data_IF_904218177189
#
_entry.id   IF_904218177189
#
_cell.length_a   1.000
_cell.length_b   1.000
_cell.length_c   1.000
_cell.angle_alpha   90.00
_cell.angle_beta   90.00
_cell.angle_gamma   90.00
#
_symmetry.space_group_name_H-M   'P 1'
#
loop_
_entity.id
_entity.type
_entity.pdbx_description
1 polymer ?
#
# COMPACT_ATOMS: atom_id res chain seq x y z
N UNK A 1 -5.10 -6.23 27.03
CA UNK A 1 -6.39 -5.97 25.77
C UNK A 1 -7.89 -5.83 25.79
N UNK A 2 -8.40 -6.18 27.69
CA UNK A 2 -10.12 -5.61 27.67
C UNK A 2 -10.22 -4.52 27.56
N UNK A 3 -9.25 -3.59 28.40
CA UNK A 3 -9.48 -2.46 28.96
C UNK A 3 -9.16 -1.53 27.88
N UNK A 4 -8.30 -1.51 26.52
CA UNK A 4 -7.93 -1.16 25.58
C UNK A 4 -9.32 -1.05 24.85
N UNK A 5 -9.54 -2.51 24.44
CA UNK A 5 -10.96 -2.61 23.53
C UNK A 5 -12.31 -1.56 24.25
N UNK A 6 -12.41 -2.01 25.24
CA UNK A 6 -13.26 -1.45 25.72
C UNK A 6 -13.37 0.52 25.98
N UNK A 7 -12.07 1.00 25.94
CA UNK A 7 -11.63 2.42 25.80
C UNK A 7 -11.93 2.58 24.20
N UNK A 8 -11.63 1.49 23.38
CA UNK A 8 -11.99 2.47 21.91
C UNK A 8 -13.54 2.91 21.84
N UNK A 9 -14.18 1.60 22.42
CA UNK A 9 -15.68 1.81 21.81
C UNK A 9 -16.48 2.83 22.63
N UNK A 10 -16.09 3.01 24.21
CA UNK A 10 -16.18 4.16 24.65
C UNK A 10 -16.26 6.07 24.18
N UNK A 11 -15.06 6.10 22.89
CA UNK A 11 -14.79 7.07 22.25
C UNK A 11 -16.13 7.24 21.10
N UNK A 12 -16.94 8.24 21.55
CA UNK A 12 -18.21 7.90 20.44
C UNK A 12 -17.41 9.07 19.01
N UNK A 13 -16.40 9.94 18.86
CA UNK A 13 -16.01 9.80 17.45
C UNK A 13 -15.10 8.91 16.67
N UNK A 14 -14.39 8.54 17.66
CA UNK A 14 -13.42 7.06 17.47
C UNK A 14 -14.43 6.07 16.62
N UNK A 15 -15.58 5.49 17.48
CA UNK A 15 -16.09 4.64 17.48
C UNK A 15 -17.17 5.40 15.87
N UNK A 16 -17.19 6.35 15.64
CA UNK A 16 -18.64 6.75 14.49
C UNK A 16 -17.53 6.70 13.51
N UNK A 17 -15.88 6.80 13.42
CA UNK A 17 -15.14 6.74 12.74
C UNK A 17 -15.09 5.31 11.85
N UNK A 18 -14.61 4.32 13.43
CA UNK A 18 -14.63 2.85 13.09
C UNK A 18 -15.88 2.16 11.98
N UNK A 19 -17.14 2.92 12.62
CA UNK A 19 -18.23 2.07 11.86
C UNK A 19 -18.54 2.28 10.61
N UNK A 20 -18.11 3.95 10.21
CA UNK A 20 -17.96 4.75 8.97
C UNK A 20 -16.85 3.83 7.71
N UNK A 21 -16.07 3.54 8.45
CA UNK A 21 -15.34 2.84 7.75
C UNK A 21 -15.51 1.05 7.52
N UNK A 22 -16.02 0.77 8.44
CA UNK A 22 -17.02 -0.57 7.90
C UNK A 22 -17.93 -0.39 7.12
N UNK A 23 -18.56 0.46 7.47
CA UNK A 23 -19.93 0.52 6.18
C UNK A 23 -19.27 1.05 4.77
N UNK A 24 -18.05 1.33 4.62
CA UNK A 24 -17.82 1.55 3.58
C UNK A 24 -16.77 0.34 2.66
N UNK A 25 -16.33 -0.41 3.62
CA UNK A 25 -15.99 -1.86 3.30
C UNK A 25 -17.02 -2.83 2.90
N UNK A 26 -18.48 -2.51 3.58
CA UNK A 26 -19.47 -3.24 3.38
C UNK A 26 -19.81 -2.98 1.89
N UNK A 27 -20.10 -1.83 1.27
CA UNK A 27 -20.22 -1.05 0.11
C UNK A 27 -18.93 -1.52 -1.05
N UNK A 28 -18.00 -1.85 -0.41
CA UNK A 28 -16.60 -1.90 -1.30
C UNK A 28 -16.93 -3.33 -1.81
N UNK A 29 -17.29 -4.77 -1.02
CA UNK A 29 -17.61 -6.01 -1.06
C UNK A 29 -18.92 -6.05 -1.93
N UNK A 30 -19.57 -5.35 -1.33
CA UNK A 30 -21.62 -5.43 -2.32
C UNK A 30 -20.61 -5.24 -3.70
N UNK A 31 -20.06 -3.92 -4.41
CA UNK A 31 -19.60 -3.75 -5.55
C UNK A 31 -18.49 -4.79 -6.32
N UNK A 32 -17.92 -5.35 -5.38
CA UNK A 32 -17.20 -6.83 -5.78
C UNK A 32 -18.12 -7.65 -6.49
N UNK A 33 -19.12 -7.87 -6.02
CA UNK A 33 -20.42 -9.32 -6.66
C UNK A 33 -21.45 -8.46 -7.59
N UNK A 34 -21.10 -7.18 -8.21
CA UNK A 34 -21.91 -6.88 -9.07
C UNK A 34 -21.19 -6.99 -10.36
N UNK A 35 -21.48 -7.92 -11.26
CA UNK A 35 -20.74 -8.45 -12.47
C UNK A 35 -21.44 -7.23 -13.79
N UNK A 36 -20.06 -6.99 -14.12
CA UNK A 36 -20.70 -5.81 -15.43
C UNK A 36 -21.15 -6.30 -16.92
N UNK A 37 -22.34 -6.21 -16.68
CA UNK A 37 -23.36 -6.78 -17.75
C UNK A 37 -22.89 -7.30 -18.94
N UNK A 38 -23.09 -8.71 -19.68
CA UNK A 38 -22.71 -8.66 -20.90
C UNK A 38 -21.28 -9.31 -21.08
N UNK A 39 -20.38 -9.32 -20.11
CA UNK A 39 -19.31 -10.25 -20.23
C UNK A 39 -19.33 -11.48 -19.98
N UNK A 40 -19.20 -12.55 -20.39
CA UNK A 40 -19.18 -14.14 -20.26
C UNK A 40 -18.17 -14.84 -19.02
N UNK A 41 -18.81 -14.87 -18.14
CA UNK A 41 -17.80 -15.24 -16.41
C UNK A 41 -17.14 -16.65 -17.16
N UNK A 42 -17.62 -17.86 -18.17
CA UNK A 42 -16.89 -18.48 -18.14
C UNK A 42 -15.86 -18.39 -19.20
N UNK A 43 -15.23 -17.42 -19.51
CA UNK A 43 -14.32 -17.14 -20.55
C UNK A 43 -13.43 -16.18 -19.83
N UNK A 44 -13.95 -15.57 -18.75
CA UNK A 44 -13.35 -15.05 -18.08
C UNK A 44 -12.32 -16.27 -16.73
N UNK A 45 -13.09 -16.86 -16.56
CA UNK A 45 -12.77 -18.30 -15.43
C UNK A 45 -11.53 -18.92 -16.08
N UNK A 46 -11.80 -19.21 -18.02
CA UNK A 46 -10.75 -19.82 -18.32
C UNK A 46 -9.10 -19.55 -18.25
N UNK A 47 -9.35 -18.15 -18.57
CA UNK A 47 -8.61 -16.49 -18.64
C UNK A 47 -7.55 -16.73 -17.53
N UNK A 48 -8.54 -17.16 -16.05
CA UNK A 48 -7.35 -17.43 -14.95
C UNK A 48 -7.13 -18.37 -14.34
N UNK A 49 -7.60 -19.69 -15.06
CA UNK A 49 -6.98 -21.17 -14.46
C UNK A 49 -5.77 -21.45 -15.83
N UNK A 50 -5.33 -20.73 -16.79
CA UNK A 50 -4.39 -20.77 -17.60
C UNK A 50 -3.40 -19.87 -17.12
N UNK A 51 -3.54 -18.85 -16.70
CA UNK A 51 -2.11 -17.37 -16.17
C UNK A 51 -2.17 -17.38 -14.26
N UNK A 52 -1.06 -17.51 -13.72
CA UNK A 52 -0.99 -17.21 -12.84
C UNK A 52 -0.97 -15.83 -12.11
N UNK A 53 -0.60 -14.55 -13.22
CA UNK A 53 -0.76 -13.42 -13.37
C UNK A 53 -2.10 -12.47 -13.06
N UNK A 54 -3.06 -13.08 -13.63
CA UNK A 54 -4.66 -12.31 -13.34
C UNK A 54 -4.83 -13.01 -11.81
N UNK A 55 -4.08 -14.01 -11.24
CA UNK A 55 -4.90 -14.31 -9.86
C UNK A 55 -3.89 -13.41 -9.18
N UNK A 56 -2.98 -13.01 -9.33
CA UNK A 56 -2.37 -11.52 -8.40
C UNK A 56 -2.70 -10.33 -8.64
N UNK A 57 -3.10 -9.84 -9.89
CA UNK A 57 -4.10 -8.74 -10.19
C UNK A 57 -5.19 -9.20 -8.83
N UNK A 58 -6.06 -10.24 -9.27
CA UNK A 58 -7.26 -10.40 -8.29
C UNK A 58 -6.97 -10.17 -6.94
N UNK A 59 -6.22 -10.42 -6.26
CA UNK A 59 -5.48 -10.43 -5.32
C UNK A 59 -5.92 -8.89 -4.68
N UNK A 60 -5.08 -8.08 -5.17
CA UNK A 60 -5.45 -6.68 -5.05
C UNK A 60 -7.06 -5.80 -5.18
N UNK A 61 -7.82 -6.91 -6.40
CA UNK A 61 -8.95 -6.66 -6.20
C UNK A 61 -10.05 -7.26 -5.31
N UNK A 62 -9.80 -8.13 -4.39
CA UNK A 62 -10.21 -8.90 -3.65
C UNK A 62 -11.54 -9.72 -4.15
N UNK A 63 -11.16 -10.21 -5.73
CA UNK A 63 -11.77 -10.93 -6.51
C UNK A 63 -12.84 -10.15 -7.34
N UNK A 64 -12.76 -8.81 -7.47
CA UNK A 64 -13.34 -8.58 -8.23
C UNK A 64 -13.03 -8.48 -9.45
N UNK A 65 -11.69 -9.01 -10.43
CA UNK A 65 -11.31 -8.98 -11.94
C UNK A 65 -11.77 -10.50 -11.81
N UNK A 66 -12.05 -11.41 -10.90
CA UNK A 66 -12.01 -13.24 -11.14
C UNK A 66 -13.66 -13.09 -11.82
N UNK A 67 -14.50 -12.23 -10.65
CA UNK A 67 -16.09 -11.97 -11.13
C UNK A 67 -16.42 -11.19 -11.97
N UNK A 68 -15.07 -10.13 -12.95
CA UNK A 68 -15.40 -9.20 -13.83
C UNK A 68 -15.99 -8.20 -13.03
N UNK A 69 -16.10 -7.77 -12.17
CA UNK A 69 -17.15 -6.81 -11.29
C UNK A 69 -16.92 -5.47 -11.87
N UNK A 70 -17.94 -4.13 -11.49
CA UNK A 70 -17.65 -3.18 -11.83
C UNK A 70 -16.43 -2.34 -11.08
N UNK A 71 -15.55 -3.34 -10.17
CA UNK A 71 -14.82 -2.58 -9.44
C UNK A 71 -13.22 -3.88 -10.07
N UNK A 72 -13.35 -4.44 -11.40
CA UNK A 72 -12.56 -5.20 -11.74
C UNK A 72 -11.30 -4.94 -11.97
N UNK A 73 -10.73 -3.70 -12.27
CA UNK A 73 -9.60 -2.63 -12.19
C UNK A 73 -9.58 -2.32 -10.82
N UNK A 74 -9.87 -2.49 -9.72
CA UNK A 74 -9.49 -2.28 -8.56
C UNK A 74 -9.21 -0.53 -8.43
N UNK A 75 -8.17 -0.11 -7.33
CA UNK A 75 -7.55 1.01 -7.26
C UNK A 75 -6.55 1.34 -7.59
N UNK A 76 -6.21 0.12 -8.52
CA UNK A 76 -4.28 0.20 -9.42
C UNK A 76 -4.60 1.56 -10.08
N UNK A 77 -5.37 2.21 -10.88
CA UNK A 77 -5.29 3.46 -11.89
C UNK A 77 -4.95 4.58 -11.32
N UNK A 78 -5.46 4.70 -9.99
CA UNK A 78 -4.98 5.30 -8.85
C UNK A 78 -3.64 5.45 -8.24
N UNK A 79 -3.17 4.45 -7.69
CA UNK A 79 -2.39 4.11 -7.06
C UNK A 79 -0.69 4.30 -8.19
N UNK A 80 -1.11 4.11 -9.55
CA UNK A 80 0.04 4.64 -11.02
C UNK A 80 -0.41 6.25 -10.93
N UNK A 81 -1.30 6.79 -10.55
CA UNK A 81 -1.66 7.86 -10.81
C UNK A 81 -1.06 8.66 -9.80
N UNK A 82 -0.80 8.22 -9.23
CA UNK A 82 -0.51 8.41 -7.47
C UNK A 82 1.02 8.59 -7.29
N UNK A 83 1.86 7.55 -8.01
CA UNK A 83 3.35 7.38 -8.10
C UNK A 83 3.81 7.75 -8.88
N UNK A 84 2.80 8.16 -10.01
CA UNK A 84 3.81 9.60 -11.12
C UNK A 84 3.57 10.65 -10.78
N UNK A 85 2.55 10.99 -9.96
CA UNK A 85 2.28 12.43 -9.72
C UNK A 85 3.67 12.94 -8.20
N UNK A 86 3.74 11.61 -7.55
CA UNK A 86 4.68 11.61 -6.95
C UNK A 86 5.98 12.09 -7.43
N UNK A 87 6.41 11.13 -8.20
CA UNK A 87 7.73 11.66 -9.23
C UNK A 87 7.72 13.03 -9.86
N UNK A 88 6.89 13.37 -10.47
CA UNK A 88 6.79 14.16 -10.92
C UNK A 88 7.01 16.07 -10.23
N UNK A 89 6.56 15.51 -8.94
CA UNK A 89 6.36 16.73 -8.04
C UNK A 89 7.91 16.71 -7.54
N UNK A 90 8.47 15.76 -7.47
CA UNK A 90 9.97 16.04 -7.82
C UNK A 90 11.06 16.47 -8.36
N UNK A 91 10.51 16.57 -9.63
CA UNK A 91 11.13 16.84 -11.02
C UNK A 91 10.79 18.59 -11.35
N UNK A 92 9.53 18.22 -11.44
CA UNK A 92 8.71 19.80 -11.64
C UNK A 92 8.86 20.67 -10.47
N UNK A 93 9.39 22.14 -11.08
CA UNK A 93 9.57 22.71 -9.64
C UNK A 93 8.50 23.46 -9.37
N UNK A 94 7.25 23.63 -10.63
CA UNK A 94 5.82 24.19 -10.14
C UNK A 94 4.80 23.27 -9.15
N UNK A 95 5.23 21.84 -9.15
CA UNK A 95 4.75 20.83 -8.25
C UNK A 95 5.73 20.85 -7.07
N UNK A 96 6.53 21.62 -6.98
CA UNK A 96 7.37 21.13 -5.74
C UNK A 96 6.96 22.69 -5.27
N UNK A 97 6.99 23.79 -5.91
CA UNK A 97 5.94 24.87 -4.93
C UNK A 97 4.72 24.78 -4.18
N UNK A 98 3.79 23.69 -5.10
CA UNK A 98 2.39 23.34 -4.54
C UNK A 98 3.03 22.21 -3.22
N UNK A 99 3.97 21.72 -3.66
CA UNK A 99 4.09 20.49 -2.34
C UNK A 99 4.32 21.45 -0.90
N UNK A 100 5.45 22.31 -1.18
CA UNK A 100 5.53 23.47 -0.18
C UNK A 100 4.47 24.67 0.41
N UNK A 101 3.91 24.64 -0.51
CA UNK A 101 2.56 25.68 -0.15
C UNK A 101 1.37 24.85 1.15
N UNK A 102 1.98 24.41 1.83
CA UNK A 102 0.90 23.26 3.02
C UNK A 102 -0.16 22.65 1.86
N UNK A 103 -1.08 23.26 3.58
CA UNK A 103 -2.92 22.21 2.87
C UNK A 103 -3.19 22.49 1.32
N UNK A 104 -3.01 23.94 1.05
CA UNK A 104 -3.74 24.24 -0.16
C UNK A 104 -3.34 23.57 -1.77
N UNK A 105 -1.93 23.78 -1.55
CA UNK A 105 -0.79 23.17 -2.45
C UNK A 105 -1.16 21.35 -2.64
N UNK A 106 -1.23 20.81 -1.30
CA UNK A 106 -2.07 19.63 -1.50
C UNK A 106 -3.15 19.32 -2.04
N UNK A 107 -3.98 20.20 -1.78
CA UNK A 107 -5.65 20.22 -2.47
C UNK A 107 -4.95 20.33 -3.87
N UNK A 108 -4.55 20.91 -4.33
CA UNK A 108 -4.31 21.02 -6.16
C UNK A 108 -3.77 19.93 -5.98
N UNK A 109 -2.75 19.28 -5.91
CA UNK A 109 -1.82 17.79 -6.17
C UNK A 109 -3.13 16.86 -6.51
N UNK A 110 -3.74 16.83 -4.91
CA UNK A 110 -5.04 15.80 -5.25
C UNK A 110 -5.72 15.99 -6.14
N UNK A 111 -5.89 17.31 -6.87
CA UNK A 111 -7.24 17.54 -7.34
C UNK A 111 -6.57 17.22 -8.85
N UNK A 112 -5.48 17.25 -9.56
CA UNK A 112 -4.45 16.76 -10.61
C UNK A 112 -4.14 15.38 -10.63
N UNK A 113 -4.18 14.38 -9.60
CA UNK A 113 -4.27 13.11 -9.71
C UNK A 113 -5.32 12.63 -9.79
N UNK A 114 -5.99 12.91 -9.02
CA UNK A 114 -7.98 12.70 -9.52
C UNK A 114 -8.02 12.66 -10.94
N UNK A 115 -7.77 13.92 -11.58
CA UNK A 115 -8.04 13.98 -13.28
C UNK A 115 -6.96 12.68 -14.03
N UNK A 116 -6.14 12.99 -13.07
CA UNK A 116 -5.04 11.98 -14.13
C UNK A 116 -4.84 10.26 -13.51
N UNK A 117 -6.22 9.98 -12.50
CA UNK A 117 -6.25 8.68 -12.50
C UNK A 117 -7.60 8.35 -13.25
N UNK A 118 -8.19 9.32 -13.73
CA UNK A 118 -9.85 9.15 -14.02
C UNK A 118 -9.18 8.73 -16.02
N UNK A 119 -8.21 9.47 -16.46
CA UNK A 119 -6.92 9.12 -17.98
C UNK A 119 -7.05 7.70 -18.11
N UNK A 120 -6.01 7.80 -16.61
CA UNK A 120 -5.00 5.54 -16.78
C UNK A 120 -6.40 5.25 -16.68
N UNK A 121 -7.52 5.27 -15.91
CA UNK A 121 -8.32 4.69 -15.72
C UNK A 121 -9.36 3.91 -16.78
N UNK A 122 -9.46 4.76 -17.67
CA UNK A 122 -10.07 5.00 -19.40
C UNK A 122 -9.00 3.99 -20.13
N UNK A 123 -7.93 4.70 -19.81
CA UNK A 123 -6.56 4.00 -20.94
C UNK A 123 -6.51 2.31 -20.75
N UNK A 124 -6.29 2.24 -19.61
CA UNK A 124 -6.48 0.34 -18.83
C UNK A 124 -7.92 -0.15 -18.91
N UNK A 125 -8.74 0.38 -18.87
CA UNK A 125 -10.52 0.07 -19.53
C UNK A 125 -10.59 -0.11 -20.44
N UNK A 126 -9.91 0.73 -21.37
CA UNK A 126 -10.11 0.25 -22.75
C UNK A 126 -9.41 -0.99 -23.67
N UNK A 127 -7.71 -1.06 -23.03
CA UNK A 127 -6.77 -1.93 -23.08
C UNK A 127 -7.41 -3.75 -22.57
N UNK A 128 -8.34 -4.03 -21.00
CA UNK A 128 -8.93 -4.45 -20.90
C UNK A 128 -10.08 -5.33 -22.00
N UNK A 129 -10.94 -4.47 -21.80
CA UNK A 129 -12.24 -4.57 -22.70
C UNK A 129 -11.66 -4.77 -24.37
N UNK A 130 -10.94 -4.47 -24.65
CA UNK A 130 -10.56 -5.00 -25.71
C UNK A 130 -9.65 -6.05 -26.16
N UNK A 131 -9.43 -6.82 -25.08
CA UNK A 131 -8.36 -8.16 -24.71
C UNK A 131 -9.66 -8.73 -24.67
N UNK A 132 -10.94 -8.45 -23.93
CA UNK A 132 -12.22 -9.31 -23.63
C UNK A 132 -12.92 -9.49 -24.77
N UNK A 133 -12.68 -8.38 -25.95
CA UNK A 133 -12.98 -8.51 -27.09
C UNK A 133 -12.57 -9.70 -27.84
N UNK A 134 -11.12 -9.49 -28.35
CA UNK A 134 -10.26 -10.91 -28.98
C UNK A 134 -10.45 -12.02 -28.62
N UNK A 135 -10.48 -12.19 -26.84
CA UNK A 135 -10.88 -13.86 -26.52
C UNK A 135 -12.59 -14.23 -26.89
N UNK A 136 -13.51 -13.72 -27.13
CA UNK A 136 -14.87 -13.60 -27.48
C UNK A 136 -15.40 -13.53 -26.22
N UNK A 137 -14.89 -12.73 -25.21
CA UNK A 137 -15.80 -13.34 -23.75
C UNK A 137 -16.76 -12.11 -23.68
N UNK A 138 -17.42 -10.95 -24.87
CA UNK A 138 -18.27 -10.34 -24.88
C UNK A 138 -19.83 -10.61 -25.75
N UNK A 139 -20.28 -10.60 -24.78
CA UNK A 139 -21.87 -11.31 -25.59
C UNK A 139 -22.39 -10.32 -26.92
N UNK A 140 -22.28 -9.13 -26.90
CA UNK A 140 -22.36 -8.51 -28.04
C UNK A 140 -20.89 -7.68 -28.40
N UNK A 141 -20.48 -8.13 -29.44
CA UNK A 141 -19.55 -7.26 -30.23
C UNK A 141 -19.28 -5.72 -31.17
N UNK A 142 -20.11 -5.22 -30.31
CA UNK A 142 -20.64 -3.88 -31.09
C UNK A 142 -20.12 -2.52 -30.54
N UNK A 143 -19.54 -1.74 -31.28
CA UNK A 143 -18.45 -0.49 -30.41
C UNK A 143 -19.23 -0.15 -29.39
N UNK A 144 -20.47 0.01 -29.49
CA UNK A 144 -21.42 0.98 -28.37
C UNK A 144 -21.02 0.38 -27.30
N UNK A 145 -21.46 -0.89 -27.22
CA UNK A 145 -21.00 -2.08 -26.11
C UNK A 145 -20.06 -1.94 -25.58
N UNK A 146 -18.58 -2.11 -26.37
CA UNK A 146 -17.62 -2.15 -26.30
C UNK A 146 -17.08 -0.81 -25.10
N UNK A 147 -17.56 0.50 -25.49
CA UNK A 147 -17.46 1.97 -24.97
C UNK A 147 -18.38 2.04 -23.82
N UNK A 148 -19.35 1.07 -23.54
CA UNK A 148 -20.78 1.13 -22.03
C UNK A 148 -19.54 0.41 -21.33
N UNK A 149 -18.80 -0.83 -21.80
CA UNK A 149 -18.14 -1.79 -20.55
C UNK A 149 -16.67 -0.77 -19.88
N UNK A 150 -15.94 -0.13 -20.96
CA UNK A 150 -15.14 1.04 -20.60
C UNK A 150 -15.58 1.64 -19.48
N UNK A 151 -16.47 2.76 -19.81
CA UNK A 151 -17.23 3.50 -19.11
C UNK A 151 -17.80 3.31 -17.73
N UNK A 152 -18.60 1.89 -17.80
CA UNK A 152 -18.47 1.08 -16.47
C UNK A 152 -17.63 0.95 -15.60
N UNK A 153 -16.49 0.43 -16.11
CA UNK A 153 -15.07 0.22 -15.39
C UNK A 153 -14.39 1.23 -14.99
N UNK A 154 -14.28 2.46 -15.89
CA UNK A 154 -13.77 3.72 -15.36
C UNK A 154 -14.78 4.16 -14.46
N UNK A 155 -16.00 4.58 -14.46
CA UNK A 155 -17.41 4.87 -13.04
C UNK A 155 -16.63 3.94 -11.81
N UNK A 156 -16.46 2.37 -12.03
CA UNK A 156 -16.34 1.66 -10.77
C UNK A 156 -14.92 2.25 -10.17
N UNK A 157 -13.66 2.25 -10.85
CA UNK A 157 -12.54 2.60 -10.36
C UNK A 157 -13.02 4.51 -9.93
N UNK A 158 -13.52 5.45 -10.21
CA UNK A 158 -13.68 6.88 -9.57
C UNK A 158 -14.49 6.55 -8.25
N UNK A 159 -15.44 5.51 -8.29
CA UNK A 159 -16.13 5.36 -7.11
C UNK A 159 -15.65 4.96 -5.81
N UNK A 160 -14.18 3.86 -6.36
CA UNK A 160 -13.05 2.81 -5.16
C UNK A 160 -12.56 4.20 -5.17
N UNK A 161 -12.38 5.04 -5.68
CA UNK A 161 -11.31 6.14 -5.56
C UNK A 161 -11.52 7.53 -4.19
N UNK A 162 -13.12 7.39 -4.65
CA UNK A 162 -14.08 8.41 -3.95
C UNK A 162 -14.27 7.37 -2.74
N UNK A 163 -14.67 6.67 -2.62
CA UNK A 163 -14.27 5.64 -1.22
C UNK A 163 -13.20 5.83 -0.47
N UNK A 164 -11.85 5.75 -1.15
CA UNK A 164 -10.93 5.75 -0.39
C UNK A 164 -10.44 7.04 0.08
N UNK A 165 -10.73 8.13 -0.61
CA UNK A 165 -10.71 9.63 0.21
C UNK A 165 -11.50 9.55 1.10
N UNK A 166 -12.99 9.15 0.96
CA UNK A 166 -14.15 9.39 2.32
C UNK A 166 -13.36 8.41 3.26
N UNK A 167 -13.04 7.60 3.42
CA UNK A 167 -12.09 6.91 4.21
C UNK A 167 -11.44 7.68 4.85
N UNK A 168 -10.50 7.78 4.52
CA UNK A 168 -9.12 9.06 4.75
C UNK A 168 -9.91 10.27 5.60
N UNK A 169 -11.04 10.85 5.01
CA UNK A 169 -11.60 11.89 5.63
C UNK A 169 -12.28 11.84 6.77
N UNK A 170 -12.85 10.91 7.24
CA UNK A 170 -14.07 10.50 7.86
C UNK A 170 -14.11 9.22 8.66
N UNK A 171 -12.99 8.63 8.33
CA UNK A 171 -12.61 6.98 8.95
C UNK A 171 -11.76 7.09 9.49
N UNK A 172 -11.05 5.66 9.80
CA UNK A 172 -9.43 5.67 10.49
C UNK A 172 -8.80 4.87 9.26
N UNK A 173 -7.30 5.51 9.40
CA UNK A 173 -6.37 4.93 8.60
C UNK A 173 -6.31 5.74 6.78
N UNK A 174 -5.51 5.20 6.10
CA UNK A 174 -5.60 5.39 4.93
C UNK A 174 -6.31 4.71 4.21
N UNK A 175 -7.63 5.33 3.42
CA UNK A 175 -8.65 4.61 3.11
C UNK A 175 -8.37 4.00 1.82
N UNK A 176 -7.23 4.15 1.35
CA UNK A 176 -6.47 3.73 -0.20
C UNK A 176 -6.10 2.44 0.37
N UNK A 177 -4.97 2.37 1.54
CA UNK A 177 -4.48 1.65 1.76
C UNK A 177 -5.41 0.37 2.65
N UNK A 178 -6.36 0.80 3.26
CA UNK A 178 -7.61 0.01 3.60
C UNK A 178 -8.48 -0.71 2.78
N UNK A 179 -8.83 -0.37 1.47
CA UNK A 179 -9.39 -0.72 0.89
C UNK A 179 -8.58 -2.01 0.40
N UNK A 180 -7.21 -1.67 0.00
CA UNK A 180 -6.17 -2.79 -0.27
C UNK A 180 -6.00 -4.22 0.64
N UNK A 181 -5.99 -3.28 1.57
CA UNK A 181 -6.43 -4.60 2.89
C UNK A 181 -7.56 -5.25 2.67
N UNK A 182 -8.51 -4.50 2.63
CA UNK A 182 -9.77 -5.27 3.08
C UNK A 182 -10.20 -6.28 1.48
N UNK A 183 -9.60 -6.02 0.32
CA UNK A 183 -9.51 -7.07 -0.55
C UNK A 183 -9.02 -8.26 -0.22
N UNK A 184 -7.61 -7.85 0.30
CA UNK A 184 -6.34 -8.96 0.44
C UNK A 184 -7.54 -10.36 1.76
N UNK A 185 -7.72 -9.51 2.83
CA UNK A 185 -8.59 -9.95 3.90
C UNK A 185 -9.37 -11.03 3.40
N UNK A 186 -10.48 -10.18 2.68
CA UNK A 186 -11.69 -11.23 1.88
C UNK A 186 -11.54 -12.44 1.18
N UNK A 187 -10.04 -12.56 0.70
CA UNK A 187 -9.74 -13.89 0.11
C UNK A 187 -8.84 -15.47 1.23
N UNK A 188 -8.77 -14.81 2.49
CA UNK A 188 -8.66 -15.85 3.37
C UNK A 188 -9.79 -16.90 3.50
N UNK A 189 -10.94 -16.75 3.49
CA UNK A 189 -11.77 -18.37 3.36
C UNK A 189 -11.94 -19.01 2.14
N UNK A 190 -11.49 -18.33 1.06
CA UNK A 190 -11.08 -19.11 -0.11
C UNK A 190 -9.95 -19.76 0.19
N UNK A 191 -8.78 -18.92 0.52
CA UNK A 191 -7.41 -19.73 0.55
C UNK A 191 -7.17 -21.14 1.53
N UNK A 192 -8.35 -20.49 2.73
CA UNK A 192 -8.03 -21.60 3.65
C UNK A 192 -8.79 -22.81 3.21
N UNK A 193 -9.92 -23.05 2.79
CA UNK A 193 -10.80 -23.64 1.85
C UNK A 193 -9.52 -24.53 0.62
N UNK A 194 -8.74 -23.80 -0.10
CA UNK A 194 -8.07 -24.47 -0.88
C UNK A 194 -6.96 -25.41 -0.22
N UNK A 195 -6.41 -24.71 0.80
CA UNK A 195 -5.39 -25.51 1.66
C UNK A 195 -5.60 -26.71 2.03
N UNK A 196 -7.37 -26.71 2.37
CA UNK A 196 -7.73 -27.75 3.27
C UNK A 196 -7.89 -28.90 2.24
N UNK A 197 -8.31 -28.82 0.87
CA UNK A 197 -8.73 -29.44 -0.36
C UNK A 197 -7.27 -30.22 -0.77
N UNK A 198 -6.05 -29.38 -0.87
CA UNK A 198 -4.73 -29.67 -1.11
C UNK A 198 -4.24 -31.08 -0.16
N UNK A 199 -5.17 -30.79 0.85
CA UNK A 199 -5.07 -31.79 2.32
C UNK A 199 -5.34 -33.07 2.02
N UNK A 200 -7.19 -32.64 1.16
CA UNK A 200 -7.52 -33.74 1.47
C UNK A 200 -7.48 -34.81 0.28
N UNK A 201 -6.62 -33.74 -1.18
CA UNK A 201 -6.46 -35.06 -2.00
C UNK A 201 -5.05 -35.22 -1.73
N UNK A 202 -4.20 -35.30 -0.93
CA UNK A 202 -2.90 -35.53 -0.59
C UNK A 202 -1.51 -34.70 -1.24
N UNK A 203 -1.82 -33.35 -2.07
CA UNK A 203 -0.92 -33.13 -2.73
C UNK A 203 0.04 -31.91 -1.86
N UNK A 204 -0.69 -32.29 -0.05
CA UNK A 204 0.25 -31.87 0.32
C UNK A 204 0.41 -32.37 1.72
N UNK A 205 1.44 -32.43 2.05
CA UNK A 205 1.75 -33.09 3.49
C UNK A 205 1.34 -32.60 4.95
N UNK A 206 0.99 -32.73 5.89
CA UNK A 206 0.25 -32.21 7.08
C UNK A 206 1.50 -31.49 7.95
N UNK A 207 2.65 -32.30 7.47
CA UNK A 207 4.66 -31.81 7.73
C UNK A 207 4.72 -30.55 7.39
N UNK A 208 3.97 -30.13 5.79
CA UNK A 208 4.63 -29.02 4.80
C UNK A 208 3.61 -28.09 5.02
N UNK A 209 2.01 -28.35 5.68
CA UNK A 209 1.31 -27.13 6.52
C UNK A 209 1.89 -26.44 7.52
N UNK A 210 2.48 -27.63 8.65
CA UNK A 210 3.03 -27.06 9.61
C UNK A 210 3.87 -26.05 9.60
N UNK A 211 4.89 -26.45 8.72
CA UNK A 211 6.59 -25.49 8.16
C UNK A 211 5.63 -24.39 7.36
N UNK A 212 4.75 -24.11 6.48
CA UNK A 212 4.01 -22.58 6.35
C UNK A 212 3.69 -22.61 6.93
N UNK A 213 3.02 -22.45 8.16
CA UNK A 213 2.21 -21.97 9.57
C UNK A 213 3.33 -21.42 9.97
N UNK A 214 4.09 -21.94 10.80
CA UNK A 214 5.52 -21.46 11.24
C UNK A 214 6.22 -20.34 10.01
N UNK A 215 6.35 -20.68 9.08
CA UNK A 215 7.11 -19.73 8.70
C UNK A 215 6.33 -18.34 8.41
N UNK A 216 4.91 -18.33 8.17
CA UNK A 216 3.94 -17.89 8.33
C UNK A 216 4.14 -16.53 9.59
N UNK A 217 4.26 -17.05 10.62
CA UNK A 217 4.21 -16.41 12.16
C UNK A 217 5.46 -16.14 11.92
N UNK A 218 6.57 -16.88 11.76
CA UNK A 218 8.09 -16.13 11.67
C UNK A 218 8.03 -14.77 11.03
N UNK A 219 6.96 -15.09 9.54
CA UNK A 219 7.26 -13.92 8.99
C UNK A 219 6.30 -12.47 9.20
N UNK A 220 5.45 -12.18 10.11
CA UNK A 220 4.19 -11.48 10.80
C UNK A 220 5.65 -10.86 12.05
N UNK A 221 6.06 -11.88 12.39
CA UNK A 221 7.07 -11.33 13.90
C UNK A 221 7.76 -10.78 12.95
N UNK A 222 8.68 -11.03 12.27
CA UNK A 222 9.97 -10.06 11.76
C UNK A 222 9.58 -8.51 10.76
N UNK A 223 8.08 -8.68 10.26
CA UNK A 223 7.38 -7.37 9.74
C UNK A 223 7.06 -6.60 10.91
N UNK A 224 6.44 -7.46 12.18
CA UNK A 224 6.00 -6.36 13.74
C UNK A 224 7.50 -5.50 14.04
N UNK A 225 8.12 -6.46 14.10
CA UNK A 225 9.40 -6.08 14.58
C UNK A 225 10.18 -4.99 13.53
N UNK A 226 10.50 -4.94 12.63
CA UNK A 226 10.74 -4.29 11.80
C UNK A 226 10.13 -2.77 11.46
N UNK A 227 8.85 -2.82 11.55
CA UNK A 227 7.93 -1.40 11.14
C UNK A 227 7.55 -1.00 12.97
N UNK A 228 7.75 -1.69 14.16
CA UNK A 228 7.86 -0.75 15.09
C UNK A 228 9.44 -0.45 15.87
N UNK A 229 10.08 -0.64 15.00
CA UNK A 229 11.45 -0.70 14.74
C UNK A 229 12.35 0.77 15.07
N UNK A 230 12.81 1.41 15.59
CA UNK A 230 12.96 3.26 15.91
C UNK A 230 14.49 3.17 16.31
N UNK A 231 15.17 4.07 15.43
CA UNK A 231 16.38 4.65 16.49
C UNK A 231 16.29 5.85 16.93
N UNK A 232 16.43 6.02 18.51
CA UNK A 232 16.44 7.39 19.00
C UNK A 232 17.94 8.35 18.93
N UNK A 233 17.71 9.17 18.74
CA UNK A 233 18.60 10.00 19.02
C UNK A 233 17.67 10.84 20.01
N UNK A 234 18.90 11.12 20.58
CA UNK A 234 18.13 12.20 22.07
C UNK A 234 18.83 13.75 21.73
N UNK A 235 17.64 14.69 21.76
CA UNK A 235 18.00 15.58 21.84
C UNK A 235 17.84 16.72 23.39
N UNK A 236 18.37 17.58 23.50
CA UNK A 236 18.93 18.53 24.47
C UNK A 236 18.08 19.42 23.98
N UNK A 237 17.30 20.28 24.93
CA UNK A 237 16.89 21.16 24.77
C UNK A 237 17.81 22.28 26.16
N UNK A 238 17.99 23.60 25.72
CA UNK A 238 18.82 24.64 26.06
C UNK A 238 17.93 25.30 27.55
N UNK A 239 18.25 25.22 28.86
CA UNK A 239 17.83 25.81 30.00
C UNK A 239 17.74 27.32 30.05
N UNK A 240 16.30 27.64 29.89
CA UNK A 240 16.55 29.41 29.95
C UNK A 240 15.80 29.66 31.58
N UNK A 241 16.14 30.62 32.60
CA UNK A 241 16.47 31.36 33.18
C UNK A 241 15.69 32.24 33.03
N UNK A 242 14.50 32.30 33.34
CA UNK A 242 13.53 33.87 33.83
C UNK A 242 13.58 34.22 34.90
N UNK A 243 13.90 34.55 35.18
CA UNK A 243 13.86 34.97 36.40
C UNK A 243 14.51 34.27 37.79
N UNK A 244 13.67 34.10 38.98
CA UNK A 244 13.74 32.45 39.54
C UNK A 244 13.59 31.27 39.42
N UNK A 245 12.88 31.01 38.17
CA UNK A 245 11.95 30.17 37.72
C UNK A 245 13.31 29.63 36.65
N UNK A 246 13.42 28.31 36.28
CA UNK A 246 14.19 27.65 35.37
C UNK A 246 13.07 26.58 34.49
N UNK A 247 12.98 27.16 32.93
CA UNK A 247 11.94 26.95 32.54
C UNK A 247 12.98 26.03 31.02
N UNK A 248 12.52 24.65 30.93
CA UNK A 248 13.64 24.20 29.91
C UNK A 248 14.29 22.92 30.67
N UNK A 249 15.29 22.45 30.01
CA UNK A 249 16.31 21.26 30.21
C UNK A 249 15.40 19.53 30.16
N UNK A 250 14.30 19.65 29.30
CA UNK A 250 13.87 18.70 29.11
C UNK A 250 14.76 17.48 28.00
N UNK A 251 14.99 16.58 28.32
CA UNK A 251 15.67 15.49 27.31
C UNK A 251 14.28 15.00 26.56
N UNK A 252 14.41 14.74 25.18
CA UNK A 252 13.94 14.54 24.16
C UNK A 252 14.27 13.58 23.28
N UNK A 253 13.56 12.83 22.28
CA UNK A 253 14.11 11.78 21.29
C UNK A 253 13.88 12.09 20.18
N UNK A 254 14.44 11.92 19.54
CA UNK A 254 13.80 11.89 18.03
C UNK A 254 13.75 10.38 17.17
N UNK A 255 12.56 10.10 17.40
CA UNK A 255 12.04 8.86 16.79
C UNK A 255 12.56 8.76 15.32
N UNK A 256 13.44 7.43 14.69
CA UNK A 256 13.93 7.60 13.19
C UNK A 256 13.20 6.29 12.78
N UNK A 257 12.04 5.86 12.42
CA UNK A 257 11.46 4.48 12.20
C UNK A 257 12.32 3.46 11.48
N UNK A 258 12.82 2.60 11.49
CA UNK A 258 13.63 1.32 10.24
C UNK A 258 12.82 1.18 9.33
N UNK A 259 11.66 1.36 9.06
CA UNK A 259 11.24 1.24 7.82
C UNK A 259 10.40 2.95 8.00
N UNK A 260 10.67 3.56 7.56
CA UNK A 260 9.67 5.32 7.23
C UNK A 260 8.96 5.42 6.06
N UNK A 261 9.48 4.41 5.09
CA UNK A 261 8.93 4.35 3.58
C UNK A 261 7.63 3.68 3.95
N UNK A 262 6.97 2.77 5.44
CA UNK A 262 6.37 1.92 5.30
C UNK A 262 6.03 0.82 3.93
N UNK A 263 4.21 0.30 3.44
CA UNK A 263 4.36 -0.51 2.51
C UNK A 263 4.43 0.08 0.75
N UNK A 264 4.06 1.53 0.76
CA UNK A 264 4.43 2.08 -0.04
C UNK A 264 5.18 2.01 -1.43
N UNK A 265 6.57 1.67 -1.39
CA UNK A 265 7.64 1.27 -1.70
C UNK A 265 7.22 -0.11 -2.43
N UNK A 266 6.68 -1.09 -1.89
CA UNK A 266 6.64 -2.46 -2.23
C UNK A 266 5.03 -2.60 -3.19
N UNK A 267 3.83 -1.56 -2.81
CA UNK A 267 2.89 -1.28 -3.99
C UNK A 267 3.62 -0.18 -5.26
N UNK A 268 4.38 0.43 -4.89
CA UNK A 268 4.72 0.78 -6.41
C UNK A 268 5.86 0.12 -7.15
N UNK A 269 6.99 -0.57 -6.49
CA UNK A 269 7.40 -1.60 -7.79
C UNK A 269 6.29 -2.84 -8.01
N UNK A 270 5.41 -3.13 -7.84
CA UNK A 270 4.58 -4.52 -7.70
C UNK A 270 3.39 -3.35 -9.51
N UNK A 271 3.07 -2.21 -9.02
CA UNK A 271 2.57 -1.48 -9.74
C UNK A 271 3.49 -1.33 -11.24
N UNK A 272 4.48 -0.60 -11.12
CA UNK A 272 5.73 -0.59 -12.07
C UNK A 272 5.65 -1.43 -13.12
N UNK A 273 5.89 -3.11 -12.37
CA UNK A 273 6.33 -4.17 -12.80
C UNK A 273 4.61 -4.83 -13.41
N UNK A 274 3.73 -4.60 -13.25
CA UNK A 274 2.62 -5.16 -13.83
C UNK A 274 2.00 -4.06 -15.36
N UNK A 275 3.31 -3.05 -15.44
CA UNK A 275 3.22 -2.12 -16.83
C UNK A 275 3.75 -2.48 -17.82
N UNK A 276 4.54 -3.27 -18.08
CA UNK A 276 5.07 -4.24 -19.11
C UNK A 276 3.94 -5.47 -19.43
N UNK A 277 3.95 -6.09 -18.50
CA UNK A 277 3.10 -7.25 -18.20
C UNK A 277 1.68 -7.28 -18.97
N UNK A 278 0.97 -6.13 -18.11
CA UNK A 278 -0.37 -5.70 -18.78
C UNK A 278 -0.28 -5.44 -20.20
N UNK A 279 0.59 -4.24 -20.64
CA UNK A 279 0.95 -3.75 -22.06
C UNK A 279 1.02 -5.16 -23.55
N UNK A 280 1.15 -6.00 -22.60
CA UNK A 280 1.60 -7.33 -23.77
C UNK A 280 0.76 -8.20 -23.91
N UNK A 281 -0.50 -7.83 -22.74
CA UNK A 281 -1.74 -8.37 -23.30
C UNK A 281 -2.46 -7.62 -24.23
N UNK A 282 -2.36 -6.90 -24.34
CA UNK A 282 -3.03 -5.83 -25.23
C UNK A 282 -2.16 -5.80 -26.58
N UNK A 283 -1.00 -5.65 -26.69
CA UNK A 283 -0.30 -5.76 -28.10
C UNK A 283 0.27 -6.72 -28.45
N UNK A 284 -0.26 -7.57 -29.05
CA UNK A 284 0.09 -8.78 -29.77
C UNK A 284 1.38 -8.42 -30.92
N UNK A 285 2.57 -7.61 -30.60
CA UNK A 285 3.49 -7.24 -30.97
C UNK A 285 5.00 -8.47 -30.38
N UNK A 286 6.03 -9.04 -31.50
CA UNK A 286 6.48 -9.80 -30.39
C UNK A 286 7.38 -9.86 -29.37
N UNK A 287 8.15 -8.66 -30.09
CA UNK A 287 8.89 -7.47 -28.59
C UNK A 287 7.97 -7.31 -27.39
N UNK A 288 7.02 -6.92 -28.00
CA UNK A 288 6.49 -6.77 -26.40
C UNK A 288 5.77 -7.64 -25.66
N UNK A 289 5.33 -8.79 -26.30
CA UNK A 289 5.48 -10.55 -25.49
C UNK A 289 6.59 -11.04 -25.10
N UNK A 290 7.69 -10.64 -25.63
CA UNK A 290 8.41 -11.38 -25.30
C UNK A 290 9.26 -10.56 -24.14
N UNK A 291 9.00 -9.41 -24.09
CA UNK A 291 9.32 -8.53 -22.60
C UNK A 291 7.95 -8.36 -21.72
N UNK A 292 7.07 -9.06 -21.96
CA UNK A 292 5.85 -9.34 -20.94
C UNK A 292 5.94 -10.43 -20.59
N UNK A 293 6.91 -11.06 -21.31
CA UNK A 293 7.04 -12.87 -20.61
C UNK A 293 8.50 -13.34 -19.91
N UNK A 294 9.19 -12.28 -20.08
CA UNK A 294 10.44 -11.84 -19.33
C UNK A 294 10.11 -11.54 -17.71
N UNK A 295 9.26 -10.12 -17.62
CA UNK A 295 8.91 -9.99 -16.82
C UNK A 295 7.62 -10.63 -15.94
N UNK A 296 7.37 -11.44 -16.67
CA UNK A 296 6.24 -12.61 -16.49
C UNK A 296 6.24 -12.93 -14.46
N UNK A 297 4.91 -12.96 -13.90
CA UNK A 297 5.16 -13.27 -12.29
C UNK A 297 5.36 -14.97 -12.11
N UNK A 298 6.89 -14.70 -11.17
CA UNK A 298 7.46 -16.34 -10.90
C UNK A 298 8.69 -16.41 -12.03
N UNK A 299 9.26 -15.83 -12.50
CA UNK A 299 10.71 -15.48 -13.44
C UNK A 299 11.07 -14.82 -12.51
N UNK A 300 12.38 -15.50 -12.81
CA UNK A 300 14.05 -15.08 -11.95
C UNK A 300 13.72 -13.67 -12.49
N UNK A 301 13.92 -12.76 -13.84
CA UNK A 301 14.26 -11.48 -13.87
C UNK A 301 13.10 -10.65 -13.39
N UNK A 302 11.77 -11.61 -13.15
CA UNK A 302 11.03 -10.13 -12.61
C UNK A 302 11.27 -10.24 -10.91
N UNK A 303 11.27 -11.82 -10.09
CA UNK A 303 11.93 -11.06 -8.91
C UNK A 303 13.13 -10.22 -8.69
N UNK A 304 14.05 -10.30 -9.07
CA UNK A 304 15.35 -9.21 -9.00
C UNK A 304 15.20 -8.25 -9.30
N UNK A 305 14.01 -7.91 -10.41
CA UNK A 305 13.61 -6.29 -10.54
C UNK A 305 12.86 -5.81 -9.15
N UNK A 306 11.74 -7.05 -9.07
CA UNK A 306 11.24 -6.26 -8.10
C UNK A 306 11.91 -5.99 -6.55
N UNK A 307 12.65 -7.20 -6.40
CA UNK A 307 13.99 -6.51 -5.26
C UNK A 307 14.13 -5.07 -5.26
N UNK A 308 14.93 -4.79 -6.62
CA UNK A 308 15.98 -3.97 -6.96
C UNK A 308 14.93 -2.46 -6.91
N UNK A 309 13.46 -2.55 -7.61
CA UNK A 309 12.48 -1.65 -7.49
C UNK A 309 11.86 -1.12 -5.87
N UNK A 310 11.57 -2.10 -4.94
CA UNK A 310 11.43 -1.59 -3.84
C UNK A 310 12.73 -1.34 -3.14
N UNK A 311 13.99 -1.66 -3.59
CA UNK A 311 14.84 -0.82 -2.99
C UNK A 311 14.76 0.45 -3.27
N UNK A 312 15.23 0.84 -4.38
CA UNK A 312 14.94 2.18 -5.05
C UNK A 312 13.81 2.77 -4.33
N UNK A 313 12.62 2.77 -4.68
CA UNK A 313 11.66 3.20 -4.02
C UNK A 313 11.66 3.68 -2.34
N UNK A 314 12.27 2.44 -2.01
CA UNK A 314 12.11 2.75 0.18
C UNK A 314 12.99 3.84 0.17
N UNK A 315 14.27 4.42 -0.45
CA UNK A 315 15.02 5.01 -0.50
C UNK A 315 14.35 6.64 -1.20
N UNK A 316 13.71 6.53 -2.19
CA UNK A 316 13.18 7.50 -2.95
C UNK A 316 12.08 8.25 -1.75
N UNK A 317 10.98 7.34 -1.44
CA UNK A 317 10.26 7.66 -0.87
C UNK A 317 10.56 8.07 0.59
N UNK A 318 11.59 7.21 1.33
CA UNK A 318 11.83 8.05 2.82
C UNK A 318 12.60 9.02 2.44
N UNK A 319 13.29 9.72 1.35
CA UNK A 319 14.20 11.03 1.18
C UNK A 319 12.94 12.24 0.85
N UNK A 320 11.66 11.92 0.16
CA UNK A 320 10.48 12.83 0.29
C UNK A 320 9.92 13.20 0.97
N UNK A 321 9.57 11.99 2.23
CA UNK A 321 8.78 12.03 3.28
C UNK A 321 9.44 12.69 4.13
N UNK A 322 10.89 12.54 4.29
CA UNK A 322 11.31 13.34 5.70
C UNK A 322 11.92 14.53 4.87
N UNK A 323 11.59 15.28 5.20
CA UNK A 323 12.56 16.95 4.98
C UNK A 323 13.58 17.17 6.56
N UNK A 324 14.62 16.87 6.05
CA UNK A 324 15.77 16.97 7.11
C UNK A 324 16.04 18.16 7.63
N UNK A 325 16.40 18.76 6.44
CA UNK A 325 17.11 20.16 6.84
C UNK A 325 15.57 21.21 7.20
N UNK A 326 14.36 20.91 7.02
CA UNK A 326 13.10 21.62 8.20
C UNK A 326 13.02 21.27 9.52
N UNK A 327 13.70 19.89 9.64
CA UNK A 327 13.76 19.22 11.16
C UNK A 327 14.74 19.81 11.64
N UNK A 328 16.27 19.72 10.47
CA UNK A 328 17.19 20.59 11.45
C UNK A 328 17.05 22.07 12.03
N UNK A 329 16.50 22.77 10.92
CA UNK A 329 16.29 24.49 11.26
C UNK A 329 15.34 24.10 12.19
N UNK A 330 13.99 24.02 12.49
CA UNK A 330 13.20 23.50 13.42
C UNK A 330 13.79 23.46 14.93
N UNK A 331 14.88 22.38 15.01
CA UNK A 331 15.81 22.25 16.18
C UNK A 331 16.25 23.12 16.61
N UNK A 332 17.07 23.92 15.42
CA UNK A 332 17.70 25.01 15.61
C UNK A 332 16.78 26.42 16.36
N UNK A 333 16.00 26.42 15.89
CA UNK A 333 14.86 27.11 16.00
C UNK A 333 14.60 27.59 17.54
N UNK A 334 14.13 26.43 17.86
CA UNK A 334 13.44 25.58 19.23
C UNK A 334 14.63 25.98 20.30
N UNK A 335 15.76 25.65 19.99
CA UNK A 335 17.02 25.94 21.00
C UNK A 335 16.78 24.07 21.31
N UNK A 336 16.95 23.27 20.48
CA UNK A 336 17.07 22.02 20.20
C UNK A 336 18.42 21.51 20.23
N UNK A 337 19.65 20.95 20.58
CA UNK A 337 20.66 20.18 19.79
C UNK A 337 20.57 18.85 20.17
N UNK A 338 21.48 18.04 19.28
CA UNK A 338 22.34 16.83 19.32
C UNK A 338 23.29 17.00 20.66
N UNK A 339 23.61 16.27 21.24
CA UNK A 339 24.70 16.45 22.27
C UNK A 339 25.79 16.11 21.56
N UNK A 340 26.75 16.62 21.52
CA UNK A 340 28.03 16.48 20.34
C UNK A 340 28.17 17.34 19.35
N UNK A 341 27.04 17.68 19.04
CA UNK A 341 26.72 18.06 17.67
C UNK A 341 26.49 19.46 17.27
N UNK A 342 26.99 20.34 16.97
CA UNK A 342 26.30 21.69 16.60
C UNK A 342 25.06 21.94 16.07
N UNK A 343 24.38 22.75 16.17
CA UNK A 343 23.03 23.15 15.71
C UNK A 343 23.22 23.51 14.54
N UNK A 344 22.05 23.33 13.42
CA UNK A 344 21.95 23.30 11.89
C UNK A 344 23.00 22.51 10.90
N UNK A 345 23.06 22.70 9.88
CA UNK A 345 24.27 21.85 8.92
C UNK A 345 25.00 20.71 9.31
N UNK A 346 25.65 21.04 10.56
CA UNK A 346 26.20 19.29 10.56
C UNK A 346 25.06 18.85 11.96
N UNK A 347 24.20 18.93 12.36
CA UNK A 347 22.70 18.46 12.96
C UNK A 347 22.05 17.37 11.30
N UNK A 348 21.75 18.50 10.82
CA UNK A 348 21.25 17.87 8.74
C UNK A 348 22.23 16.69 8.78
N UNK A 349 23.35 16.81 8.46
CA UNK A 349 24.54 15.70 7.60
C UNK A 349 24.25 14.55 8.85
N UNK A 350 24.53 14.62 10.03
CA UNK A 350 24.40 13.57 11.14
C UNK A 350 22.88 12.73 10.91
N UNK A 351 21.88 13.33 10.75
CA UNK A 351 20.44 12.80 10.89
C UNK A 351 20.31 12.58 9.37
N UNK A 352 21.06 12.83 8.56
CA UNK A 352 20.51 12.48 7.00
C UNK A 352 21.70 11.06 6.76
N UNK A 353 22.85 10.83 7.57
CA UNK A 353 23.36 9.51 7.57
C UNK A 353 23.26 8.83 8.67
N UNK A 354 22.19 9.02 9.28
CA UNK A 354 21.81 8.32 10.05
C UNK A 354 20.81 7.53 9.37
N UNK A 355 19.40 8.52 9.04
CA UNK A 355 18.63 8.05 8.34
C UNK A 355 18.95 6.85 6.66
N UNK A 356 19.84 7.43 5.71
CA UNK A 356 20.37 6.67 5.24
C UNK A 356 20.86 5.31 5.60
N UNK A 357 21.48 5.22 6.76
CA UNK A 357 21.88 3.80 7.12
C UNK A 357 21.00 3.01 7.14
N UNK A 358 19.77 3.40 8.39
CA UNK A 358 18.67 2.81 8.72
C UNK A 358 17.59 2.24 7.05
N UNK A 359 17.63 3.13 6.56
CA UNK A 359 16.88 3.19 5.20
C UNK A 359 17.33 1.85 4.20
N UNK A 360 18.92 1.36 4.76
CA UNK A 360 19.25 0.43 3.77
C UNK A 360 18.92 -0.74 4.69
N UNK A 361 18.95 -0.76 5.65
CA UNK A 361 18.57 -1.82 6.65
C UNK A 361 17.12 -2.55 6.23
N UNK A 362 16.19 -1.28 6.23
CA UNK A 362 14.62 -1.48 5.93
C UNK A 362 14.34 -1.80 4.54
N UNK A 363 15.02 -1.27 3.69
CA UNK A 363 14.96 -1.50 2.42
C UNK A 363 15.22 -2.99 2.17
N UNK A 364 16.19 -3.51 2.72
CA UNK A 364 16.88 -5.24 2.17
C UNK A 364 16.29 -5.85 2.85
N UNK A 365 15.70 -5.40 3.96
CA UNK A 365 14.65 -6.01 4.79
C UNK A 365 13.27 -6.64 3.72
N UNK A 366 12.63 -5.36 3.69
CA UNK A 366 11.49 -4.66 2.50
C UNK A 366 11.78 -5.93 1.37
N UNK A 367 12.64 -5.28 0.39
CA UNK A 367 13.07 -6.72 -0.29
C UNK A 367 12.75 -7.85 -0.56
N UNK A 368 13.62 -9.02 0.55
CA UNK A 368 13.75 -9.59 1.01
C UNK A 368 12.21 -10.09 1.55
N UNK A 369 11.75 -10.12 2.49
CA UNK A 369 10.55 -10.30 2.68
C UNK A 369 9.43 -10.49 1.28
N UNK A 370 9.19 -9.28 0.44
CA UNK A 370 8.62 -9.47 -0.49
C UNK A 370 9.33 -10.42 -1.68
N UNK A 371 10.18 -10.40 -1.85
CA UNK A 371 10.77 -11.80 -2.44
C UNK A 371 10.79 -13.23 -2.14
N UNK A 372 10.80 -13.42 -0.71
CA UNK A 372 10.48 -14.66 -0.19
C UNK A 372 9.16 -15.82 -0.11
N UNK A 373 8.12 -15.19 -0.35
CA UNK A 373 7.24 -16.55 -1.17
C UNK A 373 7.24 -17.42 -2.45
N UNK A 374 8.28 -16.53 -3.27
CA UNK A 374 8.37 -16.92 -4.58
C UNK A 374 9.27 -18.49 -4.09
N UNK A 375 9.99 -18.50 -2.99
CA UNK A 375 10.87 -19.47 -2.69
C UNK A 375 10.17 -20.11 -1.94
N UNK A 376 9.33 -20.23 -1.02
CA UNK A 376 8.48 -20.59 -0.05
C UNK A 376 6.99 -21.76 -0.89
N UNK A 377 6.45 -21.02 -1.59
CA UNK A 377 5.98 -21.67 -2.93
C UNK A 377 6.51 -22.91 -3.22
N UNK A 378 7.87 -23.18 -3.54
CA UNK A 378 8.69 -23.95 -4.26
C UNK A 378 8.70 -25.39 -3.34
N UNK A 379 9.08 -24.27 -1.69
CA UNK A 379 9.56 -25.46 -0.31
C UNK A 379 8.00 -26.29 0.11
N UNK A 380 7.41 -25.68 0.18
CA UNK A 380 6.08 -26.06 0.67
C UNK A 380 5.14 -27.15 -0.34
N UNK A 381 5.00 -26.77 -1.99
CA UNK A 381 4.09 -27.21 -3.05
C UNK A 381 3.13 -26.56 -2.75
N UNK A 382 2.64 -25.55 -1.79
CA UNK A 382 1.33 -24.88 -1.68
C UNK A 382 1.69 -23.31 -3.29
N UNK A 383 1.19 -24.10 -3.96
CA UNK A 383 1.32 -22.92 -5.25
C UNK A 383 -0.69 -22.98 -5.45
N UNK A 384 -0.80 -21.68 -5.64
CA UNK A 384 -1.86 -20.52 -5.78
C UNK A 384 -2.51 -20.34 -4.80
N UNK A 385 -2.27 -20.07 -3.54
CA UNK A 385 -2.06 -19.82 -2.13
C UNK A 385 -1.57 -18.45 -2.29
N UNK A 386 -1.99 -17.70 -2.56
CA UNK A 386 -1.64 -16.20 -2.60
C UNK A 386 -0.85 -15.40 -1.13
N UNK A 387 -0.54 -16.32 0.03
CA UNK A 387 -0.33 -15.60 0.99
C UNK A 387 1.02 -15.44 1.09
N UNK A 388 1.45 -14.40 0.00
CA UNK A 388 2.56 -13.58 -0.29
C UNK A 388 3.31 -12.41 0.52
N UNK A 389 4.47 -12.54 0.86
CA UNK A 389 5.05 -11.26 1.56
C UNK A 389 4.49 -10.07 1.45
N UNK A 390 4.35 -9.83 0.38
CA UNK A 390 3.84 -8.44 -0.15
C UNK A 390 2.44 -8.49 0.62
N UNK A 391 1.15 -9.09 0.48
CA UNK A 391 -0.34 -9.42 0.32
C UNK A 391 0.39 -9.43 2.37
N UNK A 392 1.01 -10.30 3.09
CA UNK A 392 1.46 -10.15 4.46
C UNK A 392 2.14 -9.14 5.02
N UNK A 393 2.62 -7.91 4.13
CA UNK A 393 3.39 -6.57 4.31
C UNK A 393 2.23 -5.75 4.75
N UNK A 394 1.60 -5.99 3.41
CA UNK A 394 0.47 -4.58 3.68
C UNK A 394 -0.54 -5.27 4.68
N UNK A 395 -1.34 -6.32 4.54
CA UNK A 395 -2.10 -6.83 5.87
C UNK A 395 -1.23 -5.96 7.22
N UNK A 396 -0.23 -6.18 7.64
CA UNK A 396 0.49 -6.02 9.07
C UNK A 396 1.02 -4.74 9.04
N UNK A 397 1.39 -4.41 7.96
CA UNK A 397 1.55 -2.35 7.87
C UNK A 397 0.48 -1.54 7.89
N UNK A 398 -0.91 -1.58 7.25
CA UNK A 398 -2.01 -1.12 7.41
C UNK A 398 -2.57 -1.27 8.52
N UNK A 399 -2.46 -2.62 9.00
CA UNK A 399 -3.25 -2.90 10.48
C UNK A 399 -2.75 -1.90 11.53
N UNK A 400 -1.16 -2.06 11.52
CA UNK A 400 -0.27 -1.11 12.61
C UNK A 400 -0.35 0.08 12.58
N UNK A 401 -0.48 1.12 10.99
CA UNK A 401 -0.76 2.02 11.01
C UNK A 401 -2.06 2.81 10.97
N UNK A 402 -2.89 1.78 11.27
CA UNK A 402 -4.39 2.07 11.57
C UNK A 402 -4.60 2.32 13.14
N UNK A 403 -4.02 1.29 13.31
CA UNK A 403 -4.10 0.63 15.28
C UNK A 403 -3.37 1.90 15.97
N UNK A 404 -1.70 2.65 15.02
CA UNK A 404 -1.18 4.03 15.76
C UNK A 404 -2.47 5.02 15.71
N UNK A 405 -2.96 5.27 14.57
CA UNK A 405 -3.32 6.48 14.22
C UNK A 405 -5.37 6.22 15.19
N UNK A 406 -5.53 5.08 15.66
CA UNK A 406 -6.37 4.52 16.45
C UNK A 406 -6.01 5.44 17.93
N UNK A 407 -4.89 4.67 18.30
CA UNK A 407 -4.16 5.17 19.45
C UNK A 407 -4.01 6.86 19.80
N UNK A 408 -3.70 7.43 18.95
CA UNK A 408 -3.54 9.19 18.68
C UNK A 408 -4.84 9.72 19.15
N UNK A 409 -5.63 9.30 18.49
CA UNK A 409 -7.18 10.22 18.24
C UNK A 409 -7.54 9.72 20.37
N UNK A 410 -7.36 8.82 20.79
CA UNK A 410 -7.11 8.36 22.52
C UNK A 410 -6.48 9.29 23.20
N UNK A 411 -5.49 9.29 22.70
CA UNK A 411 -4.46 10.23 23.72
C UNK A 411 -4.94 11.44 23.69
N UNK A 412 -5.14 12.12 22.42
CA UNK A 412 -5.21 13.62 22.47
C UNK A 412 -6.60 14.03 23.37
N UNK A 413 -7.76 13.05 23.64
CA UNK A 413 -8.73 13.24 24.30
C UNK A 413 -8.10 13.34 26.15
N UNK A 414 -7.91 12.27 26.51
CA UNK A 414 -7.26 12.42 27.62
C UNK A 414 -6.23 13.59 28.07
N UNK A 415 -5.80 14.41 27.44
CA UNK A 415 -5.61 15.72 27.59
C UNK A 415 -6.64 16.89 27.76
N UNK A 416 -7.51 16.51 26.80
CA UNK A 416 -8.95 17.79 26.88
C UNK A 416 -9.63 17.35 28.05
N UNK A 417 -9.02 16.46 28.69
CA UNK A 417 -10.25 15.75 29.89
C UNK A 417 -9.46 16.33 31.44
N UNK A 418 -8.62 16.80 31.19
CA UNK A 418 -7.62 18.19 32.00
C UNK A 418 -7.55 19.28 32.18
N UNK A 419 -8.49 20.36 31.62
CA UNK A 419 -8.31 21.23 31.10
C UNK A 419 -10.12 21.67 31.48
N UNK A 420 -10.82 21.51 31.75
CA UNK A 420 -12.41 21.36 32.61
C UNK A 420 -11.79 21.37 34.38
#
# INVERSE_FOLDING_TARGET
MGSVIANLFANKELKYRILFTFMMFVIFRLGVHIPVPGVDASVIESLFTSGNLFGFLDLFSGGALSKFSIFAMSITPYINSSIIMQLLTAVIPTLEEWRNDGQEGFKKIQKVTRYFTIFLAAVQAFGMTYALRINNALVDNSWLYFVFVVVVLTAGTCLLMWIGEKITEHGIGNGISLIIFCGIVARFPQAITTVIDYLKVGTISPFQLLLFLVIALVMILMVIEVNEGQRRIPIQYAKRVIGRRMYGGHSTYLPLKVNQAGVIPIIFASSILMLPVTLAQFVHIDWVQAVGNFFGWGTWPNTICYGFLIFIFTYFYTAISVNIKDLADNMKKYGGFIPGIRPGQPTMMYVDKVLSRITLTGAVFLAFVAILPNFIGNITGIQGVYFGGTSLLIIVGVALDTMRQAQSYMVTRNYQGFIK
#
